data_IF_759315709372
#
_entry.id   IF_759315709372
#
_cell.length_a   1.000
_cell.length_b   1.000
_cell.length_c   1.000
_cell.angle_alpha   90.00
_cell.angle_beta   90.00
_cell.angle_gamma   90.00
#
_symmetry.space_group_name_H-M   'P 1'
#
loop_
_entity.id
_entity.type
_entity.pdbx_description
1 polymer ?
#
# COMPACT_ATOMS: atom_id res chain seq x y z
N UNK A 1 -11.11 -5.14 19.25
CA UNK A 1 -11.43 -5.33 18.05
C UNK A 1 -10.60 -5.00 16.60
N UNK A 2 -9.35 -5.40 16.39
CA UNK A 2 -8.85 -4.82 15.12
C UNK A 2 -8.81 -5.13 13.74
N UNK A 3 -9.60 -4.55 13.60
CA UNK A 3 -9.84 -4.90 11.78
C UNK A 3 -8.87 -4.93 11.02
N UNK A 4 -7.71 -5.95 10.46
CA UNK A 4 -6.57 -6.08 9.99
C UNK A 4 -7.34 -5.83 8.52
N UNK A 5 -6.24 -5.17 7.55
CA UNK A 5 -6.32 -5.16 6.17
C UNK A 5 -5.27 -5.74 5.37
N UNK A 6 -5.02 -6.89 4.57
CA UNK A 6 -4.51 -7.51 4.14
C UNK A 6 -4.63 -6.82 2.24
N UNK A 7 -3.34 -6.14 1.76
CA UNK A 7 -3.06 -5.53 0.15
C UNK A 7 -2.21 -6.23 -0.50
N UNK A 8 -2.76 -6.62 -1.63
CA UNK A 8 -1.40 -6.71 -2.49
C UNK A 8 -0.99 -5.10 -3.34
N UNK A 9 0.15 -4.57 -2.59
CA UNK A 9 0.13 -3.72 -3.75
C UNK A 9 0.99 -4.01 -4.98
N UNK A 10 0.14 -3.51 -6.17
CA UNK A 10 1.46 -3.04 -7.28
C UNK A 10 1.25 -1.77 -7.79
N UNK A 11 2.48 -1.50 -7.82
CA UNK A 11 2.21 0.01 -7.93
C UNK A 11 1.62 0.86 -8.95
N UNK A 12 0.92 1.70 -8.27
CA UNK A 12 -0.07 2.99 -9.06
C UNK A 12 0.68 4.22 -8.21
N UNK A 13 1.71 4.55 -7.53
CA UNK A 13 1.81 5.46 -7.17
C UNK A 13 1.68 6.79 -7.94
N UNK A 14 0.55 7.50 -7.03
CA UNK A 14 0.44 9.59 -7.67
C UNK A 14 1.05 10.24 -7.09
N UNK A 15 2.22 10.86 -7.03
CA UNK A 15 2.87 11.41 -6.09
C UNK A 15 2.14 13.09 -5.94
N UNK A 16 1.84 13.46 -4.90
CA UNK A 16 1.12 14.59 -5.05
C UNK A 16 2.28 15.76 -4.44
N UNK A 17 2.18 16.69 -5.29
CA UNK A 17 2.92 18.30 -5.17
C UNK A 17 3.48 18.21 -3.48
N UNK A 18 4.60 18.38 -3.03
CA UNK A 18 5.38 18.39 -1.67
C UNK A 18 4.43 19.07 -0.63
N UNK A 19 4.61 18.40 0.77
CA UNK A 19 5.60 18.13 1.35
C UNK A 19 6.66 16.81 1.15
N UNK A 20 7.24 16.20 0.94
CA UNK A 20 8.56 15.55 1.01
C UNK A 20 8.62 14.08 1.77
N UNK A 21 7.46 13.88 2.44
CA UNK A 21 7.71 12.90 3.35
C UNK A 21 5.66 12.29 3.43
N UNK A 22 5.05 12.41 2.64
CA UNK A 22 3.36 12.21 2.89
C UNK A 22 3.72 11.67 1.46
N UNK A 23 2.73 10.32 1.75
CA UNK A 23 2.23 9.42 0.27
C UNK A 23 1.10 9.00 0.45
N UNK A 24 0.56 8.81 -0.63
CA UNK A 24 -0.72 8.09 -0.81
C UNK A 24 -0.69 6.95 -2.06
N UNK A 25 -0.81 5.41 -1.37
CA UNK A 25 -0.75 4.42 -2.44
C UNK A 25 -2.36 4.13 -2.06
N UNK A 26 -2.72 3.26 -3.09
CA UNK A 26 -3.94 2.28 -3.25
C UNK A 26 -3.15 0.55 -3.81
N UNK A 27 -4.01 -0.19 -3.52
CA UNK A 27 -3.84 -1.31 -3.70
C UNK A 27 -4.59 -2.77 -4.83
N UNK A 28 -4.05 -2.95 -5.63
CA UNK A 28 -4.52 -3.92 -6.58
C UNK A 28 -6.07 -4.46 -6.09
N UNK A 29 -5.66 -5.24 -4.75
CA UNK A 29 -6.55 -5.81 -4.27
C UNK A 29 -5.82 -5.58 -2.89
N UNK A 30 -7.46 -5.81 -1.99
CA UNK A 30 -7.48 -6.03 -0.42
C UNK A 30 -8.82 -6.79 -0.03
N UNK A 31 -8.21 -7.51 0.99
CA UNK A 31 -8.98 -8.20 2.00
C UNK A 31 -9.00 -7.44 3.85
N UNK A 32 -10.45 -7.46 4.36
CA UNK A 32 -10.57 -7.56 5.57
C UNK A 32 -10.03 -8.69 6.48
N UNK A 33 -9.43 -8.46 6.90
CA UNK A 33 -9.11 -9.38 8.46
C UNK A 33 -9.92 -9.39 9.74
N UNK A 34 -10.64 -10.67 10.23
CA UNK A 34 -11.42 -10.55 11.24
C UNK A 34 -11.32 -11.61 11.91
N UNK A 35 -10.88 -11.62 12.98
CA UNK A 35 -10.45 -12.66 13.78
C UNK A 35 -9.73 -13.61 13.47
N UNK A 36 -8.31 -13.00 12.55
CA UNK A 36 -7.31 -13.86 12.09
C UNK A 36 -7.84 -14.65 10.70
N UNK A 37 -9.01 -14.45 10.08
CA UNK A 37 -9.61 -14.88 9.19
C UNK A 37 -9.95 -13.77 7.86
N UNK A 38 -10.12 -14.30 6.57
CA UNK A 38 -10.43 -13.36 5.42
C UNK A 38 -12.20 -13.39 5.68
N UNK A 39 -12.53 -11.91 5.81
CA UNK A 39 -13.64 -11.61 6.08
C UNK A 39 -14.60 -11.00 4.95
N UNK A 40 -13.97 -10.95 3.69
CA UNK A 40 -14.10 -10.50 2.39
C UNK A 40 -13.19 -9.43 1.44
N UNK A 41 -13.28 -9.19 0.50
CA UNK A 41 -12.43 -8.69 -0.60
C UNK A 41 -13.05 -6.75 -0.01
N UNK A 42 -12.14 -5.61 -0.37
CA UNK A 42 -12.66 -4.56 0.14
C UNK A 42 -12.23 -3.67 -0.64
N UNK A 43 -12.67 -2.76 -1.04
CA UNK A 43 -12.83 -1.94 -2.81
C UNK A 43 -12.55 -0.51 -2.22
N UNK A 44 -12.13 0.49 -3.06
CA UNK A 44 -12.03 2.07 -3.05
C UNK A 44 -11.59 2.56 -1.41
N UNK A 45 -9.95 2.07 -1.16
CA UNK A 45 -9.16 2.16 -0.48
C UNK A 45 -7.89 3.00 -0.83
N UNK A 46 -7.25 3.88 0.20
CA UNK A 46 -6.32 4.52 0.28
C UNK A 46 -5.55 4.43 1.08
N UNK A 47 -4.41 4.24 1.58
CA UNK A 47 -3.19 4.55 2.65
C UNK A 47 -2.63 5.89 2.11
N UNK A 48 -2.94 6.47 3.87
CA UNK A 48 -2.32 8.01 4.09
C UNK A 48 -1.38 8.25 5.25
N UNK A 49 -0.09 8.43 4.61
CA UNK A 49 0.66 8.66 6.30
C UNK A 49 1.86 9.42 5.22
N UNK A 50 2.61 9.81 6.35
CA UNK A 50 4.21 10.11 6.26
C UNK A 50 4.98 9.17 6.18
N UNK A 51 5.95 8.86 5.37
CA UNK A 51 6.87 7.81 5.39
C UNK A 51 7.57 7.36 6.52
N UNK A 52 7.90 8.46 7.14
CA UNK A 52 8.41 7.64 8.68
C UNK A 52 7.65 6.93 9.52
N UNK A 53 6.21 7.88 9.66
CA UNK A 53 5.43 7.27 10.57
C UNK A 53 4.83 5.60 10.14
N UNK A 54 4.34 5.75 8.43
CA UNK A 54 4.41 4.03 8.10
C UNK A 54 5.42 3.57 8.14
N UNK A 55 6.82 3.57 8.47
CA UNK A 55 7.94 2.69 8.00
C UNK A 55 8.11 2.35 9.93
N UNK A 56 8.09 3.02 10.35
CA UNK A 56 8.16 3.20 12.11
C UNK A 56 6.87 2.39 12.64
N UNK A 57 5.71 2.27 12.08
CA UNK A 57 4.37 1.36 11.95
C UNK A 57 4.27 0.20 11.74
N UNK A 58 5.69 -0.50 11.45
CA UNK A 58 6.27 -1.60 10.83
C UNK A 58 6.10 -2.75 12.38
N UNK A 59 5.57 -3.44 12.56
CA UNK A 59 5.58 -4.26 13.74
C UNK A 59 6.00 -5.95 13.31
N UNK A 60 6.26 -6.11 12.32
CA UNK A 60 6.32 -7.56 12.04
C UNK A 60 6.49 -7.73 10.27
N UNK A 61 7.83 -8.25 9.82
CA UNK A 61 8.39 -9.00 8.65
C UNK A 61 7.99 -10.52 8.17
N UNK A 62 7.57 -10.74 7.34
CA UNK A 62 7.34 -12.35 7.20
C UNK A 62 8.61 -12.88 6.64
N UNK A 63 8.80 -14.10 6.88
CA UNK A 63 9.94 -15.04 6.70
C UNK A 63 10.20 -15.24 5.12
N UNK A 64 11.07 -15.58 4.94
CA UNK A 64 11.41 -16.28 3.50
C UNK A 64 10.08 -16.44 2.23
N UNK A 65 9.21 -17.25 3.04
CA UNK A 65 8.31 -18.38 2.76
C UNK A 65 7.05 -17.10 1.73
N UNK A 66 7.11 -15.87 2.65
CA UNK A 66 6.49 -15.21 1.96
C UNK A 66 6.81 -14.06 1.28
N UNK A 67 8.11 -14.12 0.38
CA UNK A 67 8.75 -13.33 0.01
C UNK A 67 7.94 -13.46 -1.73
N UNK A 68 7.57 -12.05 -2.39
CA UNK A 68 7.30 -12.52 -3.56
C UNK A 68 7.90 -11.10 -4.72
N UNK A 69 8.38 -11.88 -5.52
CA UNK A 69 8.70 -10.55 -6.55
C UNK A 69 7.70 -10.07 -7.74
N UNK A 70 7.57 -8.80 -7.51
CA UNK A 70 6.49 -7.98 -8.17
C UNK A 70 7.74 -6.92 -9.18
N UNK A 71 6.70 -7.23 -10.08
CA UNK A 71 7.24 -6.25 -11.41
C UNK A 71 6.07 -5.42 -12.50
N UNK A 72 6.54 -4.19 -12.47
CA UNK A 72 5.83 -3.52 -13.81
C UNK A 72 6.50 -3.11 -14.57
N UNK A 73 5.87 -3.21 -15.47
CA UNK A 73 6.52 -2.60 -17.36
C UNK A 73 6.58 -0.71 -17.38
N UNK A 74 6.38 -0.41 -16.39
CA UNK A 74 6.42 1.30 -16.41
C UNK A 74 7.20 1.21 -14.86
N UNK A 75 8.36 2.43 -14.84
CA UNK A 75 8.66 2.86 -13.74
C UNK A 75 8.14 3.73 -12.74
N UNK A 76 7.01 4.61 -13.66
CA UNK A 76 6.31 5.10 -12.59
C UNK A 76 7.11 6.46 -12.14
N UNK A 77 8.90 6.42 -12.38
CA UNK A 77 8.89 7.58 -11.81
C UNK A 77 8.94 8.43 -13.09
N UNK A 78 9.49 10.20 -12.52
CA UNK A 78 9.51 11.08 -13.63
C UNK A 78 8.30 11.39 -14.46
N UNK A 79 8.38 12.93 -14.37
CA UNK A 79 7.85 13.76 -15.22
C UNK A 79 9.17 14.58 -16.35
N UNK A 80 9.33 14.17 -17.24
CA UNK A 80 8.47 13.55 -18.46
C UNK A 80 8.83 11.41 -17.63
N UNK A 81 7.63 11.12 -18.13
CA UNK A 81 7.66 9.79 -18.13
C UNK A 81 8.72 8.64 -18.69
N UNK A 82 9.40 7.75 -17.98
CA UNK A 82 10.20 6.94 -18.55
C UNK A 82 9.94 5.70 -18.53
N UNK A 83 9.75 4.82 -19.56
CA UNK A 83 9.69 3.53 -19.94
C UNK A 83 10.68 2.84 -19.57
N UNK A 84 10.41 1.83 -18.16
CA UNK A 84 11.49 0.98 -17.83
C UNK A 84 10.96 0.18 -17.19
N UNK A 85 11.29 -1.15 -17.49
CA UNK A 85 11.03 -2.15 -16.75
C UNK A 85 11.71 -2.38 -15.30
N UNK A 86 10.84 -2.66 -14.23
CA UNK A 86 11.43 -2.47 -12.92
C UNK A 86 10.92 -3.63 -11.90
N UNK A 87 11.70 -4.34 -10.92
CA UNK A 87 10.96 -5.37 -10.70
C UNK A 87 11.27 -4.65 -8.95
N UNK A 88 10.60 -5.30 -7.79
CA UNK A 88 10.89 -5.46 -6.93
C UNK A 88 10.20 -6.46 -5.69
N UNK A 89 10.67 -6.62 -5.14
CA UNK A 89 10.39 -7.98 -4.17
C UNK A 89 10.05 -7.56 -2.57
N UNK A 90 9.38 -7.67 -2.11
CA UNK A 90 9.47 -7.74 -0.72
C UNK A 90 8.24 -9.11 0.00
N UNK A 91 8.84 -9.26 1.45
CA UNK A 91 7.97 -10.41 2.06
C UNK A 91 7.06 -9.53 2.75
N UNK A 92 5.97 -10.13 3.23
CA UNK A 92 4.55 -9.86 3.83
C UNK A 92 5.29 -9.19 4.90
N UNK A 93 4.14 -7.39 5.46
CA UNK A 93 4.98 -6.86 6.63
C UNK A 93 3.99 -6.42 6.90
N UNK A 94 3.43 -6.48 8.05
CA UNK A 94 2.79 -6.39 9.45
C UNK A 94 2.78 -4.67 9.69
N UNK A 95 1.57 -3.89 9.32
CA UNK A 95 1.76 -2.52 9.97
C UNK A 95 0.37 -1.72 10.85
N UNK A 96 0.78 -1.00 11.68
CA UNK A 96 0.26 -0.69 12.88
C UNK A 96 -0.34 0.82 13.01
N UNK A 97 -2.07 1.05 13.26
CA UNK A 97 -2.63 2.47 12.95
C UNK A 97 -1.76 3.48 12.10
N UNK A 98 -1.93 2.87 10.98
CA UNK A 98 -2.25 3.15 9.55
C UNK A 98 -3.42 3.99 9.23
N UNK A 99 -3.26 4.52 8.73
CA UNK A 99 -4.98 5.71 8.70
C UNK A 99 -5.05 5.26 7.19
N UNK A 100 -6.35 4.48 6.74
CA UNK A 100 -6.79 4.06 5.34
C UNK A 100 -8.24 4.64 5.19
N UNK A 101 -7.85 5.53 3.85
CA UNK A 101 -8.72 6.79 3.65
C UNK A 101 -9.93 5.65 2.81
N UNK A 102 -11.28 6.17 2.84
CA UNK A 102 -12.61 5.58 1.88
C UNK A 102 -12.41 6.56 0.78
N UNK A 103 -11.76 6.16 -0.45
CA UNK A 103 -11.55 7.29 -1.79
C UNK A 103 -12.98 7.63 -2.31
N UNK A 104 -14.24 6.91 -2.04
CA UNK A 104 -15.39 7.21 -2.43
C UNK A 104 -15.80 8.00 -1.39
N UNK A 105 -15.80 8.18 0.00
CA UNK A 105 -16.26 8.89 1.10
C UNK A 105 -15.66 10.70 0.49
N UNK A 106 -14.48 9.95 0.02
CA UNK A 106 -13.26 11.62 0.28
C UNK A 106 -13.60 12.59 -1.13
N UNK A 107 -13.94 11.70 -1.60
CA UNK A 107 -13.71 12.44 -3.31
C UNK A 107 -15.53 13.21 -3.08
N UNK A 108 -16.43 13.28 -2.33
CA UNK A 108 -17.23 13.78 -2.64
C UNK A 108 -17.96 15.03 -1.60
N UNK A 109 -16.50 15.46 -0.86
CA UNK A 109 -16.64 16.12 -0.30
C UNK A 109 -15.51 17.58 -0.40
#
# INVERSE_FOLDING_TARGET
>A
MENTLTCTVADQSGMPPDPAMNFQFTGQRAYLIENGRLAGQVKDFAYQATTTDFWGSMEAVGGPQTYVLGGAFNCGKAQPGQVAAVSHGCPSALFRGVNILNTTQEAGR
#
